data_IF_920833542161
#
_entry.id   IF_920833542161
#
_cell.length_a   1.000
_cell.length_b   1.000
_cell.length_c   1.000
_cell.angle_alpha   90.00
_cell.angle_beta   90.00
_cell.angle_gamma   90.00
#
_symmetry.space_group_name_H-M   'P 1'
#
loop_
_entity.id
_entity.type
_entity.pdbx_description
1 polymer ?
#
# COMPACT_ATOMS: atom_id res chain seq x y z
N UNK A 1 13.45 -9.02 -7.59
CA UNK A 1 12.17 -9.07 -6.65
C UNK A 1 11.28 -10.26 -6.77
N UNK A 2 10.44 -11.12 -6.29
CA UNK A 2 9.86 -12.32 -6.38
C UNK A 2 8.93 -11.68 -7.29
N UNK A 3 8.33 -10.72 -8.02
CA UNK A 3 7.50 -10.68 -8.98
C UNK A 3 8.06 -10.67 -10.71
N UNK A 4 9.79 -10.85 -10.60
CA UNK A 4 9.96 -11.32 -12.18
C UNK A 4 9.45 -12.80 -12.62
N UNK A 5 9.30 -13.55 -12.12
CA UNK A 5 8.76 -14.57 -12.48
C UNK A 5 7.13 -14.85 -12.51
N UNK A 6 6.56 -13.96 -12.22
CA UNK A 6 4.97 -14.15 -12.49
C UNK A 6 4.48 -13.81 -13.66
N UNK A 7 3.48 -14.61 -13.58
CA UNK A 7 2.63 -14.02 -15.32
C UNK A 7 1.77 -13.08 -15.26
N UNK A 8 1.78 -12.35 -15.89
CA UNK A 8 0.67 -11.62 -16.20
C UNK A 8 -0.54 -11.36 -15.83
N UNK A 9 -1.76 -12.12 -15.52
CA UNK A 9 -2.55 -12.75 -14.16
C UNK A 9 -1.69 -12.33 -12.92
N UNK A 10 -1.11 -13.34 -12.52
CA UNK A 10 -0.72 -13.09 -11.17
C UNK A 10 -0.45 -11.55 -10.80
N UNK A 11 -0.03 -10.76 -11.76
CA UNK A 11 0.68 -9.68 -11.36
C UNK A 11 -0.59 -8.67 -11.37
N UNK A 12 -1.28 -8.88 -12.46
CA UNK A 12 -2.99 -8.30 -11.95
C UNK A 12 -3.60 -8.73 -10.57
N UNK A 13 -3.63 -9.97 -10.24
CA UNK A 13 -4.47 -10.18 -9.32
C UNK A 13 -3.17 -9.12 -7.75
N UNK A 14 -1.88 -9.43 -8.16
CA UNK A 14 -1.49 -8.84 -7.01
C UNK A 14 -1.61 -7.26 -6.87
N UNK A 15 -1.45 -6.80 -7.83
CA UNK A 15 -1.91 -5.34 -8.23
C UNK A 15 -3.41 -5.02 -7.55
N UNK A 16 -4.26 -5.58 -7.74
CA UNK A 16 -5.42 -5.62 -7.65
C UNK A 16 -5.04 -5.34 -5.74
N UNK A 17 -4.58 -6.98 -5.71
CA UNK A 17 -5.14 -6.72 -3.61
C UNK A 17 -4.00 -5.47 -3.24
N UNK A 18 -2.96 -5.32 -3.71
CA UNK A 18 -1.80 -4.09 -3.16
C UNK A 18 -2.34 -2.84 -3.07
N UNK A 19 -3.52 -2.37 -3.98
CA UNK A 19 -4.35 -1.53 -3.97
C UNK A 19 -5.50 -1.43 -2.87
N UNK A 20 -5.85 -2.35 -2.84
CA UNK A 20 -7.49 -2.50 -1.85
C UNK A 20 -6.52 -2.58 -0.51
N UNK A 21 -5.42 -3.09 0.04
CA UNK A 21 -4.70 -3.06 1.00
C UNK A 21 -4.46 -1.47 1.54
N UNK A 22 -3.97 -0.72 0.24
CA UNK A 22 -3.64 0.41 0.35
C UNK A 22 -4.73 1.42 0.69
N UNK A 23 -5.66 1.31 0.28
CA UNK A 23 -6.84 1.72 0.16
C UNK A 23 -7.41 1.74 1.66
N UNK A 24 -7.44 0.26 2.20
CA UNK A 24 -8.11 0.09 3.93
C UNK A 24 -6.86 0.91 4.50
N UNK A 25 -5.69 0.98 4.53
CA UNK A 25 -4.26 1.27 5.44
C UNK A 25 -4.80 2.91 5.17
N UNK A 26 -5.45 3.92 4.56
CA UNK A 26 -5.44 5.09 4.31
C UNK A 26 -6.75 5.55 4.39
N UNK A 27 -7.83 4.40 4.21
CA UNK A 27 -8.85 4.39 5.55
C UNK A 27 -8.86 4.90 6.96
N UNK A 28 -8.42 3.36 7.31
CA UNK A 28 -8.06 3.46 8.31
C UNK A 28 -6.99 4.46 9.35
N UNK A 29 -5.53 5.08 8.75
CA UNK A 29 -5.29 6.34 9.06
C UNK A 29 -6.16 7.43 9.35
N UNK A 30 -7.06 8.20 7.79
CA UNK A 30 -7.63 9.21 8.06
C UNK A 30 -8.72 8.91 9.48
N UNK A 31 -9.60 7.51 9.43
CA UNK A 31 -10.19 7.41 10.96
C UNK A 31 -9.50 7.84 12.13
N UNK A 32 -8.65 6.77 12.43
CA UNK A 32 -7.19 7.52 13.50
C UNK A 32 -6.94 8.45 13.41
N UNK A 33 -6.24 8.79 12.91
CA UNK A 33 -6.36 10.65 12.57
C UNK A 33 -6.79 11.73 12.99
N UNK A 34 -8.03 11.76 13.05
CA UNK A 34 -9.21 12.40 12.98
C UNK A 34 -10.02 12.29 13.94
N UNK A 35 -10.02 11.08 15.27
CA UNK A 35 -10.51 10.91 16.09
C UNK A 35 -9.85 12.05 17.27
N UNK A 36 -11.08 12.88 17.78
CA UNK A 36 -10.52 13.69 18.49
C UNK A 36 -10.88 13.52 19.76
N UNK A 37 -9.51 13.91 20.66
CA UNK A 37 -9.30 13.63 22.25
C UNK A 37 -8.27 12.55 22.05
N UNK A 38 -7.90 11.83 21.26
CA UNK A 38 -6.96 10.73 21.06
C UNK A 38 -5.85 11.06 20.89
N UNK A 39 -4.81 11.09 21.94
CA UNK A 39 -3.14 11.30 21.42
C UNK A 39 -2.98 10.99 20.67
N UNK A 40 -2.98 10.77 19.15
CA UNK A 40 -2.00 9.78 18.42
C UNK A 40 -0.29 10.46 18.43
N UNK A 41 0.20 9.64 18.91
CA UNK A 41 1.51 9.37 19.12
C UNK A 41 2.53 9.71 17.65
N UNK A 42 3.26 10.09 17.09
CA UNK A 42 4.21 10.45 16.31
C UNK A 42 4.81 8.79 15.58
N UNK A 43 5.32 8.15 16.26
CA UNK A 43 5.76 7.02 16.14
C UNK A 43 4.75 6.30 15.59
N UNK A 44 3.22 6.32 15.88
CA UNK A 44 1.89 5.78 15.22
C UNK A 44 1.69 6.57 13.78
N UNK A 45 1.90 7.59 13.67
CA UNK A 45 2.36 8.57 12.59
C UNK A 45 3.05 7.83 11.40
N UNK A 46 4.13 7.72 11.72
CA UNK A 46 4.89 7.29 11.28
C UNK A 46 5.04 5.73 10.56
N UNK A 47 4.36 4.82 11.38
CA UNK A 47 4.00 3.91 11.23
C UNK A 47 3.38 3.61 9.67
N UNK A 48 2.11 4.63 9.62
CA UNK A 48 1.08 4.21 8.71
C UNK A 48 1.96 5.21 7.60
N UNK A 49 2.54 6.40 7.60
CA UNK A 49 3.30 6.60 6.54
C UNK A 49 4.25 5.71 5.88
N UNK A 50 4.88 4.83 6.81
CA UNK A 50 6.07 3.43 6.08
C UNK A 50 5.39 2.99 5.49
N UNK A 51 4.25 2.20 6.11
CA UNK A 51 3.21 1.22 5.36
C UNK A 51 2.68 1.65 3.99
N UNK A 52 2.33 2.83 4.22
CA UNK A 52 1.35 3.67 2.81
C UNK A 52 2.42 3.80 1.83
N UNK A 53 3.90 4.29 2.11
CA UNK A 53 5.21 4.38 0.95
C UNK A 53 4.99 2.90 0.95
N UNK A 54 5.41 2.28 1.66
CA UNK A 54 5.74 0.27 0.78
C UNK A 54 4.63 0.10 0.29
N UNK A 55 3.66 0.50 0.66
CA UNK A 55 2.35 -0.48 -0.40
C UNK A 55 2.17 0.52 -1.64
N UNK A 56 2.53 1.52 -1.81
CA UNK A 56 2.78 2.41 -2.62
C UNK A 56 4.00 2.24 -4.21
N UNK A 57 4.95 2.48 -3.42
CA UNK A 57 6.27 1.35 -4.05
C UNK A 57 5.92 -0.05 -4.74
N UNK A 58 5.47 -0.82 -3.47
CA UNK A 58 4.71 -2.13 -4.37
C UNK A 58 3.96 -2.05 -5.65
N UNK A 59 2.97 -0.95 -5.47
CA UNK A 59 1.94 -0.86 -6.91
C UNK A 59 2.62 -0.23 -8.21
N UNK A 60 3.79 0.77 -7.54
CA UNK A 60 4.28 1.32 -8.55
C UNK A 60 5.35 0.08 -9.21
N UNK A 61 5.98 -0.97 -8.82
CA UNK A 61 6.62 -1.56 -9.33
C UNK A 61 5.93 -2.59 -10.07
N UNK A 62 4.68 -3.21 -9.35
CA UNK A 62 3.91 -4.24 -10.32
C UNK A 62 3.53 -3.82 -11.98
N UNK A 63 2.99 -2.43 -11.26
CA UNK A 63 2.78 -1.53 -12.80
C UNK A 63 3.81 -1.54 -13.78
N UNK A 64 4.71 -0.87 -13.09
CA UNK A 64 6.25 -0.81 -13.94
C UNK A 64 6.53 -1.65 -14.48
N UNK A 65 5.86 -3.22 -13.85
CA UNK A 65 6.69 -4.35 -14.51
C UNK A 65 5.63 -4.85 -15.72
N UNK A 66 4.41 -4.57 -15.46
CA UNK A 66 3.05 -5.13 -16.62
C UNK A 66 3.23 -3.99 -17.57
N UNK A 67 3.62 -2.69 -17.17
CA UNK A 67 4.04 -1.86 -18.71
C UNK A 67 5.15 -2.58 -19.35
N UNK A 68 5.89 -3.45 -18.88
CA UNK A 68 6.97 -3.75 -19.94
C UNK A 68 6.59 -5.61 -20.33
N UNK A 69 5.82 -6.20 -20.17
CA UNK A 69 5.12 -6.97 -20.46
C UNK A 69 4.17 -7.03 -22.12
#
# INVERSE_FOLDING_TARGET
MEWEKLSKEELLERLAKAKEELEEVEEERMFVLSQTGLHVSGGTVRKYEEEVNRLRELVKAIEARLAQM
#
